data_IF_127565952139
#
_entry.id   IF_127565952139
#
_cell.length_a   1.000
_cell.length_b   1.000
_cell.length_c   1.000
_cell.angle_alpha   90.00
_cell.angle_beta   90.00
_cell.angle_gamma   90.00
#
_symmetry.space_group_name_H-M   'P 1'
#
loop_
_entity.id
_entity.type
_entity.pdbx_description
1 polymer ?
#
# COMPACT_ATOMS: atom_id res chain seq x y z
N UNK A 1 -15.76 -23.33 -26.48
CA UNK A 1 -14.51 -23.82 -26.42
C UNK A 1 -13.69 -23.07 -27.87
N UNK A 2 -13.62 -21.98 -27.51
CA UNK A 2 -12.92 -20.76 -28.36
C UNK A 2 -11.51 -20.64 -28.08
N UNK A 3 -10.10 -20.65 -28.81
CA UNK A 3 -8.96 -20.72 -28.60
C UNK A 3 -8.54 -19.12 -28.11
N UNK A 4 -7.97 -18.90 -26.60
CA UNK A 4 -7.50 -17.35 -26.25
C UNK A 4 -6.24 -18.05 -27.52
N UNK A 5 -6.14 -16.72 -28.53
CA UNK A 5 -4.77 -16.66 -29.10
C UNK A 5 -4.41 -15.51 -28.37
N UNK A 6 -3.08 -16.09 -27.39
CA UNK A 6 -2.53 -14.89 -26.79
C UNK A 6 -1.55 -14.34 -27.59
N UNK A 7 -1.88 -12.53 -28.44
CA UNK A 7 -1.01 -11.92 -28.86
C UNK A 7 0.39 -11.88 -27.91
N UNK A 8 1.46 -12.78 -28.82
CA UNK A 8 2.47 -12.30 -28.19
C UNK A 8 2.97 -11.08 -28.97
N UNK A 9 2.94 -9.91 -28.23
CA UNK A 9 3.69 -8.32 -29.34
C UNK A 9 5.22 -8.47 -29.36
N UNK A 10 5.23 -9.17 -30.68
CA UNK A 10 6.66 -8.71 -31.13
C UNK A 10 7.12 -7.09 -31.50
N UNK A 11 7.50 -6.37 -30.41
CA UNK A 11 7.81 -5.29 -30.47
C UNK A 11 9.06 -5.29 -31.74
N UNK A 12 8.81 -4.41 -32.42
CA UNK A 12 9.75 -4.00 -33.70
C UNK A 12 10.81 -3.94 -33.09
N UNK A 13 12.14 -4.12 -32.95
CA UNK A 13 13.34 -3.88 -32.24
C UNK A 13 13.97 -3.31 -33.62
N UNK A 14 14.28 -1.70 -33.81
CA UNK A 14 15.14 -1.09 -34.33
C UNK A 14 16.49 -1.21 -33.68
N UNK A 15 17.34 -2.37 -33.97
CA UNK A 15 18.86 -2.41 -33.45
C UNK A 15 19.30 -3.73 -32.98
N UNK A 16 19.41 -4.82 -33.80
CA UNK A 16 20.05 -6.22 -33.58
C UNK A 16 20.95 -6.53 -33.33
N UNK A 17 22.04 -5.77 -33.51
CA UNK A 17 23.41 -6.01 -33.09
C UNK A 17 23.92 -5.59 -31.93
N UNK A 18 24.40 -6.87 -31.22
CA UNK A 18 25.17 -6.18 -29.95
C UNK A 18 24.78 -7.00 -28.99
N UNK A 19 24.54 -6.56 -27.69
CA UNK A 19 23.74 -6.77 -26.65
C UNK A 19 22.65 -6.76 -26.37
N UNK A 20 21.83 -7.72 -25.37
CA UNK A 20 21.00 -7.80 -25.14
C UNK A 20 20.56 -7.56 -23.43
N UNK A 21 19.71 -7.01 -22.77
CA UNK A 21 19.40 -7.12 -21.64
C UNK A 21 17.95 -7.32 -21.35
N UNK A 22 17.84 -8.72 -20.42
CA UNK A 22 16.76 -8.92 -20.17
C UNK A 22 16.35 -8.39 -18.67
N UNK A 23 14.82 -8.13 -18.18
CA UNK A 23 15.26 -7.47 -16.75
C UNK A 23 13.41 -7.80 -16.79
N UNK A 24 13.60 -8.21 -15.10
CA UNK A 24 12.06 -8.67 -14.47
C UNK A 24 11.21 -7.51 -15.22
N UNK A 25 9.76 -7.76 -15.69
CA UNK A 25 9.26 -6.60 -16.34
C UNK A 25 8.43 -5.75 -14.86
N UNK A 26 7.93 -6.56 -14.03
CA UNK A 26 6.85 -5.96 -13.07
C UNK A 26 7.79 -6.64 -11.24
N UNK A 27 8.58 -5.68 -10.94
CA UNK A 27 9.52 -6.02 -9.62
C UNK A 27 8.52 -5.68 -8.46
N UNK A 28 8.06 -6.24 -7.73
CA UNK A 28 7.12 -6.45 -6.49
C UNK A 28 8.02 -6.93 -5.60
N UNK A 29 7.98 -5.67 -4.65
CA UNK A 29 8.94 -5.56 -3.23
C UNK A 29 8.78 -7.02 -2.33
N UNK A 30 9.13 -7.71 -2.05
CA UNK A 30 9.22 -8.92 -0.92
C UNK A 30 8.81 -9.97 -2.23
N UNK A 31 8.10 -9.98 -3.45
CA UNK A 31 7.27 -10.81 -4.53
C UNK A 31 8.09 -11.21 -5.07
N UNK A 32 8.65 -10.37 -6.29
CA UNK A 32 9.26 -11.29 -7.34
C UNK A 32 10.65 -11.05 -7.54
N UNK A 33 11.98 -11.42 -7.45
CA UNK A 33 12.95 -11.37 -7.32
C UNK A 33 13.37 -10.15 -9.03
N UNK A 34 14.44 -9.35 -8.54
CA UNK A 34 15.01 -8.96 -9.24
C UNK A 34 15.96 -10.27 -10.53
N UNK A 35 15.77 -10.06 -11.61
CA UNK A 35 16.52 -10.49 -12.51
C UNK A 35 17.25 -9.54 -13.61
N UNK A 36 18.30 -9.74 -14.14
CA UNK A 36 19.03 -8.90 -14.72
C UNK A 36 20.22 -9.68 -15.32
N UNK A 37 19.78 -9.83 -16.87
CA UNK A 37 20.71 -10.50 -17.50
C UNK A 37 21.43 -9.69 -18.97
N UNK A 38 22.12 -9.90 -19.05
CA UNK A 38 23.35 -9.32 -20.24
C UNK A 38 23.00 -10.85 -20.97
N UNK A 39 23.45 -10.44 -22.34
CA UNK A 39 23.73 -11.88 -23.52
C UNK A 39 24.07 -10.80 -24.78
N UNK A 40 25.00 -11.48 -25.48
CA UNK A 40 24.74 -11.59 -26.95
C UNK A 40 23.73 -11.59 -27.73
N UNK A 41 23.11 -10.64 -28.79
CA UNK A 41 22.09 -10.29 -29.65
C UNK A 41 21.97 -11.19 -30.58
N UNK A 42 23.32 -11.22 -31.46
CA UNK A 42 23.26 -11.97 -32.25
C UNK A 42 24.62 -12.73 -32.31
N UNK A 43 24.29 -14.12 -32.30
CA UNK A 43 25.61 -15.06 -31.91
C UNK A 43 26.73 -14.86 -33.72
N UNK A 44 26.32 -14.98 -34.23
CA UNK A 44 26.98 -15.33 -35.76
C UNK A 44 28.03 -14.55 -35.73
N UNK A 45 27.71 -13.35 -35.83
CA UNK A 45 28.50 -12.03 -35.32
C UNK A 45 29.82 -12.02 -34.60
N UNK A 46 29.36 -12.32 -33.42
CA UNK A 46 30.23 -12.51 -31.80
C UNK A 46 30.63 -13.73 -31.60
N UNK A 47 31.16 -13.96 -32.25
CA UNK A 47 32.39 -15.13 -32.21
C UNK A 47 32.95 -15.43 -30.60
N UNK A 48 33.57 -14.20 -29.68
CA UNK A 48 34.27 -14.39 -28.87
C UNK A 48 34.17 -12.99 -27.81
N UNK A 49 33.52 -13.34 -26.53
CA UNK A 49 33.31 -12.53 -25.41
C UNK A 49 34.27 -12.05 -24.45
N UNK A 50 35.13 -11.21 -24.54
CA UNK A 50 35.73 -10.69 -23.88
C UNK A 50 35.36 -10.59 -22.46
N UNK A 51 34.71 -9.20 -22.42
CA UNK A 51 33.36 -8.77 -21.11
C UNK A 51 31.52 -8.52 -21.09
N UNK A 52 31.31 -8.54 -20.35
CA UNK A 52 29.87 -7.77 -20.25
C UNK A 52 30.80 -7.23 -18.65
N UNK A 53 29.80 -6.03 -18.60
CA UNK A 53 29.75 -4.71 -17.76
C UNK A 53 28.26 -4.72 -17.52
N UNK A 54 27.78 -4.80 -15.90
CA UNK A 54 26.27 -4.43 -16.03
C UNK A 54 26.93 -3.22 -15.02
N UNK A 55 26.14 -1.93 -15.20
CA UNK A 55 26.38 -0.87 -14.77
C UNK A 55 24.52 -0.80 -14.31
N UNK A 56 24.54 0.39 -13.31
CA UNK A 56 23.12 0.87 -12.43
C UNK A 56 23.38 1.97 -12.02
N UNK A 57 22.20 2.88 -13.34
CA UNK A 57 22.50 4.67 -13.03
C UNK A 57 24.11 4.95 -13.73
N UNK A 58 24.65 4.31 -14.14
CA UNK A 58 25.88 4.22 -14.79
C UNK A 58 27.12 3.96 -13.83
N UNK A 59 26.90 3.20 -12.42
CA UNK A 59 27.73 2.97 -11.68
C UNK A 59 27.77 1.33 -11.68
N UNK A 60 28.97 0.52 -12.66
CA UNK A 60 29.47 -0.74 -12.51
C UNK A 60 29.30 -1.48 -11.03
N UNK A 61 28.38 -2.19 -11.58
CA UNK A 61 27.22 -3.56 -10.16
C UNK A 61 28.08 -4.87 -10.75
N UNK A 62 28.93 -5.27 -11.57
CA UNK A 62 29.20 -6.87 -11.71
C UNK A 62 30.10 -6.80 -13.59
N UNK A 63 31.13 -7.59 -13.02
CA UNK A 63 31.57 -7.72 -14.35
C UNK A 63 31.90 -9.56 -14.47
N UNK A 64 31.98 -9.69 -15.88
CA UNK A 64 32.43 -11.17 -16.45
C UNK A 64 33.70 -10.47 -17.35
N UNK A 65 34.92 -11.48 -17.13
CA UNK A 65 35.71 -10.96 -18.01
C UNK A 65 36.54 -12.46 -18.67
N UNK A 66 37.32 -12.19 -19.93
CA UNK A 66 37.58 -14.16 -20.03
C UNK A 66 39.23 -13.83 -20.28
N UNK A 67 39.76 -14.70 -19.42
CA UNK A 67 40.85 -14.71 -19.41
C UNK A 67 41.70 -15.87 -20.51
N UNK A 68 42.18 -14.84 -21.18
CA UNK A 68 42.77 -15.83 -22.54
C UNK A 68 43.93 -16.40 -21.85
N UNK A 69 45.34 -15.99 -21.33
CA UNK A 69 45.92 -16.69 -20.40
C UNK A 69 45.61 -18.21 -19.99
N UNK A 70 44.40 -18.05 -19.38
CA UNK A 70 44.12 -19.52 -18.55
C UNK A 70 42.84 -20.12 -19.20
N UNK A 71 43.00 -19.86 -20.18
CA UNK A 71 41.61 -20.12 -21.15
C UNK A 71 39.91 -20.35 -20.25
N UNK A 72 39.86 -19.99 -19.28
CA UNK A 72 38.85 -19.85 -18.70
C UNK A 72 38.04 -18.48 -18.47
N UNK A 73 36.99 -18.04 -17.99
CA UNK A 73 36.00 -17.69 -17.41
C UNK A 73 36.69 -16.67 -16.23
N UNK A 74 36.84 -15.84 -16.38
CA UNK A 74 37.13 -15.08 -14.60
C UNK A 74 35.97 -14.47 -14.56
N UNK A 75 34.79 -14.98 -13.70
CA UNK A 75 34.08 -13.81 -12.76
C UNK A 75 34.28 -12.70 -11.83
N UNK A 76 34.46 -11.60 -12.51
CA UNK A 76 35.29 -10.52 -11.60
C UNK A 76 33.74 -9.64 -11.09
N UNK A 77 33.39 -10.04 -9.50
CA UNK A 77 32.56 -9.00 -9.19
C UNK A 77 32.95 -7.55 -8.67
N UNK A 78 32.52 -6.27 -9.61
CA UNK A 78 33.08 -5.05 -9.93
C UNK A 78 32.97 -4.18 -8.51
N UNK A 79 31.68 -4.65 -7.95
CA UNK A 79 31.10 -3.38 -7.42
C UNK A 79 30.94 -4.01 -6.08
N UNK A 80 31.47 -2.94 -5.62
CA UNK A 80 32.24 -2.72 -3.59
C UNK A 80 31.48 -2.26 -3.10
N UNK A 81 30.16 -1.75 -3.27
CA UNK A 81 29.23 -0.67 -2.70
C UNK A 81 27.96 -1.79 -2.08
N UNK A 82 28.76 -2.11 -0.68
CA UNK A 82 28.07 -2.92 0.26
C UNK A 82 26.70 -3.71 -0.27
N UNK A 83 26.50 -4.24 -1.24
CA UNK A 83 25.42 -5.24 -1.00
C UNK A 83 26.21 -6.18 -1.67
N UNK A 84 26.99 -6.73 -1.59
CA UNK A 84 27.62 -8.44 -2.27
C UNK A 84 26.73 -9.17 -1.31
N UNK A 85 26.27 -9.47 -0.27
CA UNK A 85 25.66 -10.42 0.36
C UNK A 85 23.81 -10.47 -0.14
N UNK A 86 23.95 -9.19 -0.68
CA UNK A 86 22.19 -9.42 -1.33
C UNK A 86 22.06 -10.36 -3.37
N UNK A 87 22.90 -10.35 -3.94
CA UNK A 87 22.91 -10.33 -4.73
C UNK A 87 23.80 -12.09 -5.04
N UNK A 88 23.07 -12.86 -6.12
CA UNK A 88 23.55 -14.06 -6.69
C UNK A 88 23.64 -13.92 -7.75
N UNK A 89 25.40 -13.55 -8.07
CA UNK A 89 25.96 -13.11 -9.69
C UNK A 89 26.40 -14.29 -10.20
N UNK A 90 26.19 -14.71 -11.73
CA UNK A 90 26.04 -16.02 -12.27
C UNK A 90 26.97 -15.19 -13.76
N UNK A 91 28.02 -15.97 -14.33
CA UNK A 91 28.36 -15.11 -15.67
C UNK A 91 29.24 -15.79 -16.07
N UNK A 92 29.04 -16.30 -17.70
CA UNK A 92 30.00 -17.10 -18.43
C UNK A 92 30.43 -16.12 -19.56
N UNK A 93 31.71 -16.23 -20.40
CA UNK A 93 31.90 -15.51 -21.33
C UNK A 93 32.37 -16.53 -22.33
N UNK A 94 33.04 -17.96 -22.15
CA UNK A 94 33.70 -18.39 -22.87
C UNK A 94 32.98 -20.36 -22.89
N UNK A 95 32.02 -19.80 -24.21
CA UNK A 95 31.25 -20.96 -24.26
C UNK A 95 31.36 -20.94 -25.77
N UNK A 96 31.24 -22.35 -26.51
CA UNK A 96 31.31 -23.04 -27.78
C UNK A 96 29.46 -22.11 -28.14
N UNK A 97 28.31 -22.54 -27.04
CA UNK A 97 27.09 -21.96 -27.17
C UNK A 97 27.34 -20.18 -26.90
N UNK A 98 26.68 -19.81 -27.67
CA UNK A 98 26.49 -18.11 -27.19
C UNK A 98 25.55 -17.79 -26.70
N UNK A 99 24.07 -18.69 -26.32
CA UNK A 99 23.23 -18.27 -25.23
C UNK A 99 23.80 -18.36 -24.33
N UNK A 100 24.97 -19.44 -24.34
CA UNK A 100 25.38 -19.47 -22.60
C UNK A 100 26.53 -18.32 -22.26
N UNK A 101 26.67 -17.59 -22.67
CA UNK A 101 27.45 -16.25 -22.94
C UNK A 101 26.66 -15.35 -22.31
N UNK A 102 26.82 -14.93 -20.80
CA UNK A 102 26.18 -14.03 -20.40
C UNK A 102 26.57 -13.11 -19.14
N UNK A 103 25.79 -12.65 -18.51
CA UNK A 103 26.15 -12.37 -17.15
C UNK A 103 24.95 -11.78 -16.55
N UNK A 104 24.85 -12.30 -15.47
CA UNK A 104 23.52 -12.17 -14.79
C UNK A 104 23.28 -12.43 -13.58
N UNK A 105 22.69 -11.05 -12.66
CA UNK A 105 22.43 -10.47 -11.69
C UNK A 105 21.24 -10.35 -10.87
N UNK A 106 21.13 -11.60 -9.83
CA UNK A 106 19.40 -11.73 -9.53
C UNK A 106 19.56 -11.38 -7.57
N UNK A 107 18.52 -10.43 -7.30
CA UNK A 107 18.18 -10.39 -5.79
C UNK A 107 16.78 -10.93 -5.55
N UNK A 108 17.11 -12.00 -4.60
CA UNK A 108 15.94 -13.16 -4.31
C UNK A 108 14.76 -11.86 -3.57
N UNK A 109 13.59 -12.57 -4.00
CA UNK A 109 12.36 -11.37 -3.89
C UNK A 109 12.31 -10.73 -2.23
N UNK A 110 12.65 -11.55 -1.18
CA UNK A 110 12.96 -11.32 -0.30
C UNK A 110 13.93 -10.05 0.47
N UNK A 111 14.93 -9.78 -0.58
CA UNK A 111 15.99 -9.12 -0.23
C UNK A 111 16.08 -7.75 -1.10
N UNK A 112 14.93 -7.36 -2.19
CA UNK A 112 14.60 -6.57 -2.58
C UNK A 112 13.85 -5.23 -2.44
N UNK A 113 14.73 -4.06 -2.85
CA UNK A 113 14.51 -2.87 -2.28
C UNK A 113 13.76 -1.80 -3.19
N UNK A 114 13.74 -0.55 -2.56
CA UNK A 114 13.39 0.55 -3.68
C UNK A 114 14.27 0.84 -4.09
N UNK A 115 15.94 0.53 -3.89
CA UNK A 115 17.20 1.36 -4.64
C UNK A 115 16.89 -0.28 -5.61
N UNK A 116 16.68 -1.07 -6.09
CA UNK A 116 16.41 -1.65 -7.02
C UNK A 116 16.06 -1.04 -8.11
N UNK A 117 15.39 0.34 -7.64
CA UNK A 117 14.97 1.27 -9.14
C UNK A 117 15.82 1.84 -9.51
N UNK A 118 16.06 1.31 -10.96
CA UNK A 118 17.05 1.91 -11.16
C UNK A 118 17.04 1.85 -13.17
N UNK A 119 18.08 2.83 -13.74
CA UNK A 119 17.93 2.11 -15.10
C UNK A 119 19.12 1.34 -15.40
N UNK A 120 19.25 0.05 -16.11
CA UNK A 120 20.41 -1.06 -16.14
C UNK A 120 21.00 -1.16 -16.91
N UNK A 121 22.51 -0.90 -17.38
CA UNK A 121 22.90 -0.67 -18.39
C UNK A 121 23.83 -2.26 -18.63
N UNK A 122 23.71 -2.97 -19.87
CA UNK A 122 24.78 -4.10 -19.98
C UNK A 122 25.63 -3.17 -20.99
N UNK A 123 27.18 -3.63 -20.86
CA UNK A 123 28.05 -3.42 -21.91
C UNK A 123 28.68 -4.60 -22.54
N UNK A 124 28.92 -4.41 -23.62
CA UNK A 124 29.42 -5.58 -24.22
C UNK A 124 30.55 -5.43 -24.66
N UNK A 125 32.13 -5.82 -24.57
CA UNK A 125 33.21 -5.83 -24.97
C UNK A 125 33.75 -7.09 -25.61
N UNK A 126 33.54 -7.62 -26.87
CA UNK A 126 33.62 -8.60 -27.72
C UNK A 126 34.65 -8.11 -29.28
N UNK A 127 34.91 -9.77 -29.84
CA UNK A 127 35.40 -9.75 -31.30
C UNK A 127 34.63 -10.51 -32.37
N UNK A 128 34.65 -10.45 -33.10
CA UNK A 128 33.93 -11.24 -33.73
C UNK A 128 35.11 -12.16 -34.74
N UNK A 129 34.24 -12.92 -35.78
CA UNK A 129 35.34 -14.00 -36.58
C UNK A 129 36.49 -13.39 -36.72
N UNK A 130 36.89 -12.27 -37.45
CA UNK A 130 38.46 -11.83 -38.18
C UNK A 130 39.07 -11.14 -36.95
N UNK A 131 38.42 -11.40 -35.64
CA UNK A 131 39.16 -10.87 -34.17
C UNK A 131 39.04 -9.49 -34.07
N UNK A 132 38.86 -8.40 -35.49
CA UNK A 132 38.01 -7.59 -34.71
C UNK A 132 37.51 -7.01 -33.68
N UNK A 133 37.54 -5.90 -32.94
CA UNK A 133 37.21 -5.27 -31.60
C UNK A 133 36.21 -4.61 -32.15
N UNK A 134 34.84 -5.10 -31.06
CA UNK A 134 33.90 -4.93 -31.13
C UNK A 134 32.68 -4.34 -29.59
N UNK A 135 32.51 -3.39 -29.41
CA UNK A 135 31.28 -2.63 -28.23
C UNK A 135 30.06 -2.46 -28.90
N UNK A 136 29.33 -2.86 -27.42
CA UNK A 136 28.00 -2.33 -27.51
C UNK A 136 27.60 -1.85 -26.34
N UNK A 137 26.23 -1.52 -26.07
CA UNK A 137 25.65 -1.46 -24.66
C UNK A 137 23.77 -1.01 -25.42
N UNK A 138 23.69 -1.50 -23.74
CA UNK A 138 21.97 -1.89 -23.79
C UNK A 138 21.41 -1.18 -22.31
N UNK A 139 20.39 -0.30 -22.41
CA UNK A 139 19.78 0.49 -21.12
C UNK A 139 18.66 -0.30 -21.20
N UNK A 140 17.86 -0.66 -19.92
CA UNK A 140 17.07 -1.34 -19.58
C UNK A 140 16.20 -0.67 -17.90
N UNK A 141 15.34 0.36 -18.22
CA UNK A 141 14.49 0.70 -16.77
C UNK A 141 13.84 -0.56 -15.68
N UNK A 142 13.71 -0.38 -14.85
CA UNK A 142 13.28 -1.42 -13.84
C UNK A 142 12.58 -0.75 -12.68
N UNK A 143 11.37 -0.22 -13.00
CA UNK A 143 10.22 0.09 -11.87
C UNK A 143 10.08 -0.88 -10.47
N UNK A 144 10.22 -0.36 -9.72
CA UNK A 144 9.60 -0.71 -8.31
C UNK A 144 7.99 -0.48 -8.08
N UNK A 145 7.41 -1.82 -7.89
CA UNK A 145 5.77 -1.72 -7.18
C UNK A 145 6.27 -2.48 -6.08
N UNK A 146 5.40 -1.53 -5.18
CA UNK A 146 4.64 -2.06 -3.64
C UNK A 146 3.14 -2.06 -3.73
N UNK A 147 2.81 -2.98 -2.60
CA UNK A 147 1.31 -3.42 -1.72
C UNK A 147 1.09 -2.62 -0.68
N UNK A 148 0.13 -2.36 -0.71
CA UNK A 148 -0.71 -1.64 0.68
C UNK A 148 -0.22 -2.44 1.80
N UNK A 149 0.45 -2.33 2.78
CA UNK A 149 0.96 -3.31 3.72
C UNK A 149 -0.05 -2.64 5.05
N UNK A 150 -0.39 -1.31 5.03
CA UNK A 150 -0.85 -1.11 6.26
C UNK A 150 -2.26 -0.30 6.42
N UNK A 151 -3.21 0.01 7.38
CA UNK A 151 -3.96 0.84 7.63
C UNK A 151 -4.08 1.11 9.02
N UNK A 152 -3.63 2.35 9.13
CA UNK A 152 -3.30 2.88 10.69
C UNK A 152 -4.42 2.23 11.64
N UNK A 153 -5.40 2.82 11.36
CA UNK A 153 -7.00 3.67 11.84
C UNK A 153 -7.46 4.02 11.47
N UNK A 154 -9.19 4.46 12.00
CA UNK A 154 -10.31 5.46 11.32
C UNK A 154 -10.23 6.24 13.06
N UNK A 155 -9.94 7.58 13.03
CA UNK A 155 -9.69 8.45 13.98
C UNK A 155 -10.19 9.54 13.23
N UNK A 156 -12.02 9.83 14.35
CA UNK A 156 -12.74 11.14 14.42
C UNK A 156 -12.01 11.92 15.75
N UNK A 157 -12.02 13.02 16.06
CA UNK A 157 -11.81 14.04 16.93
C UNK A 157 -12.65 13.98 18.05
N UNK A 158 -13.01 14.46 19.10
CA UNK A 158 -13.45 14.40 20.05
C UNK A 158 -14.09 15.96 19.91
N UNK A 159 -15.13 16.00 20.21
CA UNK A 159 -16.20 17.37 20.05
C UNK A 159 -17.56 17.32 21.18
N UNK A 160 -18.00 18.16 21.54
CA UNK A 160 -18.68 18.10 22.54
C UNK A 160 -20.15 17.05 22.17
N UNK A 161 -20.35 16.65 20.88
CA UNK A 161 -21.57 16.02 20.36
C UNK A 161 -21.07 14.44 19.94
N UNK A 162 -19.97 13.91 20.70
CA UNK A 162 -19.77 13.06 20.59
C UNK A 162 -18.48 12.22 21.59
N UNK A 163 -18.94 10.54 21.68
CA UNK A 163 -18.34 10.16 23.42
C UNK A 163 -17.45 8.93 22.59
N UNK A 164 -16.21 9.13 22.58
CA UNK A 164 -15.32 7.94 21.67
C UNK A 164 -15.51 7.13 22.59
N UNK A 165 -15.20 5.47 22.17
CA UNK A 165 -15.79 4.27 22.85
C UNK A 165 -13.93 3.75 22.94
N UNK A 166 -13.44 3.88 23.83
CA UNK A 166 -11.76 3.04 24.68
C UNK A 166 -11.53 1.87 23.32
N UNK A 167 -12.94 1.09 23.19
CA UNK A 167 -12.60 -0.62 22.22
C UNK A 167 -13.23 -0.21 20.74
N UNK A 168 -12.69 1.09 20.67
CA UNK A 168 -12.85 1.34 19.00
C UNK A 168 -14.08 1.55 18.46
N UNK A 169 -14.92 3.33 18.65
CA UNK A 169 -16.16 3.29 17.85
C UNK A 169 -16.74 4.79 18.57
N UNK A 170 -17.45 5.32 18.43
CA UNK A 170 -18.25 6.12 19.11
C UNK A 170 -19.33 5.75 19.42
N UNK A 171 -20.45 6.65 19.90
CA UNK A 171 -21.94 7.57 19.73
C UNK A 171 -21.96 8.57 19.26
N UNK A 172 -22.77 9.15 18.41
CA UNK A 172 -22.55 10.46 17.50
C UNK A 172 -24.03 11.25 17.70
N UNK A 173 -24.21 12.40 18.12
CA UNK A 173 -25.69 12.97 17.98
C UNK A 173 -26.25 12.88 16.75
N UNK A 174 -27.50 12.46 16.35
CA UNK A 174 -28.20 12.59 15.16
C UNK A 174 -28.53 13.84 14.55
N UNK A 175 -28.08 14.31 13.42
CA UNK A 175 -28.14 14.66 12.50
C UNK A 175 -26.53 16.31 12.24
N UNK A 176 -26.06 15.51 13.14
CA UNK A 176 -24.76 16.69 13.02
C UNK A 176 -23.49 15.87 11.97
N UNK A 177 -22.76 16.31 11.56
CA UNK A 177 -21.79 16.11 11.12
C UNK A 177 -20.39 15.66 11.32
N UNK A 178 -20.05 14.08 11.14
CA UNK A 178 -18.11 13.96 11.80
C UNK A 178 -17.36 13.93 10.45
N UNK A 179 -16.10 14.31 10.46
CA UNK A 179 -14.51 14.23 10.31
C UNK A 179 -14.53 12.72 10.27
N UNK A 180 -14.55 12.00 9.64
CA UNK A 180 -13.33 10.50 9.98
C UNK A 180 -12.44 10.51 9.21
N UNK A 181 -10.86 10.40 9.57
CA UNK A 181 -9.90 10.49 8.74
C UNK A 181 -9.61 8.72 8.86
N UNK A 182 -8.99 8.30 7.80
CA UNK A 182 -8.39 7.00 7.75
C UNK A 182 -6.98 7.37 7.07
N UNK A 183 -5.71 6.53 7.68
CA UNK A 183 -4.64 6.75 6.69
C UNK A 183 -3.95 5.16 6.53
N UNK A 184 -3.14 5.14 5.76
CA UNK A 184 -3.09 4.31 5.14
C UNK A 184 -1.61 4.54 4.21
N UNK A 185 -0.94 3.11 4.54
CA UNK A 185 0.20 2.99 3.43
C UNK A 185 -0.69 2.15 2.13
N UNK A 186 -0.44 2.92 1.00
CA UNK A 186 -1.29 2.16 -0.37
C UNK A 186 -0.76 2.20 -1.70
N UNK A 187 0.76 1.32 -1.68
CA UNK A 187 1.17 0.98 -2.25
C UNK A 187 2.26 2.13 -3.28
N UNK A 188 2.59 1.62 -4.35
CA UNK A 188 3.03 2.24 -5.67
C UNK A 188 2.92 1.59 -6.68
N UNK A 189 1.65 2.09 -8.10
CA UNK A 189 1.37 3.18 -8.02
C UNK A 189 0.42 3.53 -6.61
N UNK A 190 0.02 4.48 -5.89
CA UNK A 190 -0.77 5.06 -4.95
C UNK A 190 -1.98 4.15 -5.36
N UNK A 191 -2.90 3.48 -4.50
CA UNK A 191 -4.67 3.52 -4.72
C UNK A 191 -4.84 4.54 -3.81
N UNK A 192 -6.22 4.31 -4.44
CA UNK A 192 -7.25 5.09 -3.59
C UNK A 192 -7.39 4.28 -2.11
N UNK A 193 -8.13 4.99 -0.78
CA UNK A 193 -8.54 4.74 0.19
C UNK A 193 -10.28 4.68 0.16
N UNK A 194 -11.15 3.37 0.03
CA UNK A 194 -12.10 3.22 0.05
C UNK A 194 -12.88 3.20 1.52
N UNK A 195 -14.00 3.86 1.19
CA UNK A 195 -14.91 3.89 2.89
C UNK A 195 -16.10 2.73 2.09
N UNK A 196 -16.42 2.17 3.38
CA UNK A 196 -16.97 1.12 3.27
C UNK A 196 -17.90 0.89 4.27
N UNK A 197 -19.06 0.41 4.51
CA UNK A 197 -20.14 0.53 5.74
C UNK A 197 -21.16 -0.60 5.56
N UNK A 198 -21.60 -1.23 6.85
CA UNK A 198 -22.41 -2.53 6.79
C UNK A 198 -23.48 -2.08 8.16
N UNK A 199 -24.57 -2.98 8.39
CA UNK A 199 -24.83 -2.51 9.68
C UNK A 199 -24.43 -4.28 10.14
N UNK A 200 -23.93 -3.91 11.74
CA UNK A 200 -23.71 -4.91 13.06
C UNK A 200 -25.00 -6.33 12.25
N UNK A 201 -23.91 -7.11 12.44
CA UNK A 201 -24.52 -8.79 12.15
C UNK A 201 -25.04 -8.56 10.51
N UNK A 202 -24.68 -7.58 9.46
CA UNK A 202 -24.54 -8.42 8.34
C UNK A 202 -23.38 -8.64 7.93
N UNK A 203 -23.39 -9.13 6.62
CA UNK A 203 -22.44 -10.40 6.55
C UNK A 203 -21.35 -9.90 5.28
N UNK A 204 -21.93 -8.74 4.58
CA UNK A 204 -21.20 -7.96 3.41
C UNK A 204 -21.03 -6.45 3.43
N UNK A 205 -19.93 -5.63 3.21
CA UNK A 205 -19.73 -4.09 3.31
C UNK A 205 -19.90 -3.81 1.84
N UNK A 206 -20.89 -3.11 1.87
CA UNK A 206 -21.42 -1.88 0.79
C UNK A 206 -20.20 -0.96 0.15
N UNK A 207 -20.27 -0.48 -0.48
CA UNK A 207 -19.78 0.87 -0.70
C UNK A 207 -20.44 2.02 -0.22
N UNK A 208 -19.58 3.13 0.38
CA UNK A 208 -20.24 4.69 0.90
C UNK A 208 -20.24 5.32 -0.87
N UNK A 209 -21.38 5.33 -1.20
CA UNK A 209 -21.56 5.93 -2.65
C UNK A 209 -22.16 7.50 -2.15
N UNK A 210 -21.42 8.72 -3.15
CA UNK A 210 -22.10 9.90 -2.61
C UNK A 210 -23.43 10.28 -2.88
N UNK A 211 -23.83 9.53 -1.45
CA UNK A 211 -25.44 10.63 -1.74
C UNK A 211 -25.56 11.37 0.09
N UNK A 212 -25.02 10.55 1.01
CA UNK A 212 -24.66 10.64 2.27
C UNK A 212 -23.73 11.22 2.91
N UNK A 213 -22.43 10.91 1.72
CA UNK A 213 -21.07 11.19 2.67
C UNK A 213 -20.31 11.75 1.44
N UNK A 214 -19.40 12.91 1.81
CA UNK A 214 -18.49 13.58 1.08
C UNK A 214 -16.64 12.61 1.39
N UNK A 215 -16.40 12.39 0.58
CA UNK A 215 -14.88 11.51 0.56
C UNK A 215 -14.04 12.23 -0.22
N UNK A 216 -12.94 13.13 0.69
CA UNK A 216 -11.61 13.64 -0.34
C UNK A 216 -10.27 12.99 0.37
N UNK A 217 -9.46 13.14 -0.53
CA UNK A 217 -8.08 12.44 -0.04
C UNK A 217 -6.61 13.37 -0.32
N UNK A 218 -5.83 12.71 0.78
CA UNK A 218 -4.69 14.03 0.66
C UNK A 218 -3.75 13.10 -0.81
N UNK A 219 -3.33 14.10 -1.16
CA UNK A 219 -1.81 14.06 -2.34
C UNK A 219 -1.38 12.63 -1.67
N UNK A 220 -0.93 11.63 -2.45
CA UNK A 220 0.24 10.76 -1.80
C UNK A 220 1.60 10.95 -1.44
N UNK A 221 1.54 11.26 -0.05
CA UNK A 221 3.15 11.16 0.12
C UNK A 221 4.18 9.77 0.07
N UNK A 222 5.62 10.36 -0.27
CA UNK A 222 6.33 9.07 -0.10
C UNK A 222 6.88 8.56 0.88
N UNK A 223 6.59 7.43 1.47
CA UNK A 223 6.57 6.52 2.47
C UNK A 223 7.60 5.50 2.55
N UNK A 224 8.22 4.76 3.96
CA UNK A 224 9.20 3.83 3.99
C UNK A 224 9.40 3.01 2.72
N UNK A 225 10.60 2.68 2.11
CA UNK A 225 10.56 1.79 0.99
C UNK A 225 9.82 2.05 -0.30
N UNK A 226 9.73 3.50 -0.58
CA UNK A 226 8.92 4.01 -1.74
C UNK A 226 7.68 3.54 -1.42
N UNK A 227 7.04 3.10 -1.00
CA UNK A 227 5.70 3.07 -0.98
C UNK A 227 5.15 4.38 -0.17
N UNK A 228 3.51 4.72 -0.96
CA UNK A 228 2.85 5.87 -0.46
C UNK A 228 2.27 6.14 0.69
N UNK A 229 2.07 6.63 1.29
CA UNK A 229 1.32 6.66 2.58
C UNK A 229 0.02 7.96 1.90
N UNK A 230 -1.24 7.84 2.21
CA UNK A 230 -2.52 8.36 1.98
C UNK A 230 -3.68 8.85 3.18
N UNK A 231 -3.79 9.70 2.87
CA UNK A 231 -4.92 9.99 4.00
C UNK A 231 -6.29 10.40 3.10
N UNK A 232 -7.82 9.08 3.34
CA UNK A 232 -8.67 9.42 3.08
C UNK A 232 -9.70 9.99 4.12
N UNK A 233 -10.75 11.10 3.90
CA UNK A 233 -11.34 11.93 4.62
C UNK A 233 -12.51 11.62 4.78
N UNK A 234 -13.91 11.07 5.34
CA UNK A 234 -15.14 10.83 5.66
C UNK A 234 -15.79 12.09 6.18
N UNK A 235 -16.62 13.11 5.62
CA UNK A 235 -17.47 14.00 5.69
C UNK A 235 -19.05 12.70 6.40
N UNK A 236 -19.52 12.22 7.75
CA UNK A 236 -20.50 11.52 7.72
C UNK A 236 -21.76 12.35 8.46
N UNK A 237 -22.85 12.23 7.83
CA UNK A 237 -24.22 12.82 8.67
C UNK A 237 -24.72 12.02 9.34
N UNK A 238 -25.02 12.20 10.44
CA UNK A 238 -25.32 10.48 11.59
C UNK A 238 -26.88 10.66 11.64
N UNK A 239 -27.40 9.72 11.05
CA UNK A 239 -28.95 9.27 10.98
C UNK A 239 -29.33 8.97 12.04
N UNK A 240 -30.53 8.51 12.04
CA UNK A 240 -31.55 7.46 13.30
C UNK A 240 -31.41 6.08 12.71
N UNK A 241 -30.96 5.86 11.84
CA UNK A 241 -30.51 4.42 11.53
C UNK A 241 -29.33 4.19 11.33
N UNK A 242 -28.33 4.78 11.89
CA UNK A 242 -26.93 4.44 12.85
C UNK A 242 -26.97 4.14 14.01
N UNK A 243 -27.53 3.08 14.16
CA UNK A 243 -27.90 2.32 15.48
C UNK A 243 -26.62 1.06 16.12
N UNK A 244 -25.92 1.21 14.92
CA UNK A 244 -24.68 -0.16 15.17
C UNK A 244 -23.84 0.05 13.71
N UNK A 245 -23.60 1.18 13.21
CA UNK A 245 -22.74 1.43 11.47
C UNK A 245 -21.47 1.17 11.50
N UNK A 246 -21.14 0.21 11.08
CA UNK A 246 -19.60 -0.51 10.92
C UNK A 246 -18.77 0.25 9.63
N UNK A 247 -18.40 1.36 10.10
CA UNK A 247 -17.62 2.00 8.85
C UNK A 247 -16.14 1.20 8.72
N UNK A 248 -15.46 1.32 7.55
CA UNK A 248 -14.47 0.49 7.51
C UNK A 248 -13.70 1.08 5.79
N UNK A 249 -12.43 1.02 6.21
CA UNK A 249 -11.69 1.65 5.50
C UNK A 249 -10.37 0.79 4.96
N UNK A 250 -10.34 0.80 3.90
CA UNK A 250 -9.38 -0.27 2.92
C UNK A 250 -8.84 0.43 1.58
N UNK A 251 -7.37 0.15 1.19
CA UNK A 251 -7.12 0.15 -0.31
C UNK A 251 -8.12 -0.26 -1.28
N UNK A 252 -8.35 0.57 -1.91
CA UNK A 252 -9.16 -0.01 -2.93
C UNK A 252 -8.30 -1.25 -4.04
N UNK A 253 -9.35 -2.36 -4.10
CA UNK A 253 -8.43 -3.44 -4.62
C UNK A 253 -9.23 -3.96 -5.90
N UNK A 254 -9.83 -2.93 -6.86
CA UNK A 254 -9.97 -3.11 -8.03
C UNK A 254 -11.44 -3.99 -8.25
N UNK A 255 -12.19 -4.34 -7.10
CA UNK A 255 -13.25 -4.44 -7.12
C UNK A 255 -14.45 -3.96 -6.97
N UNK A 256 -15.31 -4.15 -7.53
CA UNK A 256 -16.62 -2.88 -6.43
C UNK A 256 -17.46 -3.42 -5.14
N UNK A 257 -17.05 -4.62 -5.22
CA UNK A 257 -17.17 -5.20 -3.67
C UNK A 257 -16.37 -4.87 -2.33
N UNK A 258 -16.80 -4.00 -1.28
CA UNK A 258 -15.91 -3.79 0.11
C UNK A 258 -16.13 -5.42 0.95
N UNK A 259 -14.76 -4.70 1.68
CA UNK A 259 -14.24 -5.93 2.62
C UNK A 259 -13.37 -6.80 2.06
N UNK A 260 -12.54 -6.88 0.73
CA UNK A 260 -11.90 -7.81 0.34
C UNK A 260 -10.35 -7.09 0.44
N UNK A 261 -10.08 -6.16 1.33
CA UNK A 261 -8.93 -4.97 1.10
C UNK A 261 -7.83 -6.42 1.90
N UNK A 262 -6.73 -6.17 1.10
CA UNK A 262 -5.38 -7.10 1.87
C UNK A 262 -5.32 -6.59 3.81
N UNK A 263 -5.57 -5.49 3.51
CA UNK A 263 -5.20 -4.75 4.89
C UNK A 263 -6.64 -3.88 4.71
N UNK A 264 -7.54 -3.96 6.56
CA UNK A 264 -8.35 -2.58 6.63
C UNK A 264 -8.57 -2.54 7.91
N UNK A 265 -9.28 -1.13 8.50
CA UNK A 265 -9.66 -1.16 9.66
C UNK A 265 -11.15 -0.79 9.80
N UNK A 266 -11.69 -0.99 10.96
CA UNK A 266 -12.97 -0.77 11.28
C UNK A 266 -13.62 0.24 12.29
N UNK A 267 -14.67 1.14 12.08
CA UNK A 267 -14.86 1.92 13.35
C UNK A 267 -16.88 1.81 13.63
N UNK A 268 -17.07 1.70 14.75
CA UNK A 268 -18.25 1.62 15.05
C UNK A 268 -19.29 2.78 15.32
N UNK A 269 -19.84 3.17 14.94
CA UNK A 269 -20.51 4.50 14.64
C UNK A 269 -22.17 4.11 15.40
N UNK A 270 -22.33 4.90 16.52
CA UNK A 270 -23.41 4.31 17.29
C UNK A 270 -24.29 5.64 17.39
N UNK A 271 -25.38 6.33 16.73
CA UNK A 271 -26.56 7.23 16.45
C UNK A 271 -26.91 7.67 18.51
N UNK A 272 -26.79 8.42 18.63
CA UNK A 272 -28.05 8.83 19.89
C UNK A 272 -28.81 10.14 19.60
N UNK A 273 -29.77 10.18 20.18
CA UNK A 273 -30.55 11.37 20.35
C UNK A 273 -30.68 11.68 21.42
N UNK A 274 -30.25 13.10 22.17
CA UNK A 274 -30.66 13.71 23.15
C UNK A 274 -32.36 14.07 23.21
N UNK A 275 -32.99 13.29 23.43
CA UNK A 275 -34.54 13.10 23.79
C UNK A 275 -35.45 12.51 23.17
N UNK A 276 -35.48 11.27 23.51
CA UNK A 276 -36.76 10.25 23.44
C UNK A 276 -37.08 9.59 24.72
N UNK A 277 -37.26 10.01 25.72
CA UNK A 277 -37.83 9.63 27.03
C UNK A 277 -39.03 10.43 27.16
N UNK A 278 -40.21 10.19 26.49
CA UNK A 278 -41.03 9.98 27.83
C UNK A 278 -41.15 9.16 28.69
N UNK A 279 -41.24 9.95 30.02
CA UNK A 279 -41.32 9.00 31.38
C UNK A 279 -42.65 8.82 31.33
N UNK A 280 -42.80 7.32 31.18
CA UNK A 280 -43.49 6.58 31.51
C UNK A 280 -42.97 5.05 32.47
N UNK A 281 -42.86 5.00 33.46
CA UNK A 281 -42.41 4.24 34.81
C UNK A 281 -41.44 4.63 35.33
N UNK A 282 -41.59 5.44 36.38
CA UNK A 282 -41.24 5.34 37.64
C UNK A 282 -42.43 5.93 38.86
N UNK A 283 -43.54 4.80 38.81
CA UNK A 283 -44.04 5.31 39.93
C UNK A 283 -43.24 4.66 41.21
N UNK A 284 -42.55 5.65 41.71
CA UNK A 284 -41.32 5.53 43.36
C UNK A 284 -40.43 6.30 43.02
N UNK A 285 -40.39 7.39 42.81
CA UNK A 285 -39.40 8.71 43.28
C UNK A 285 -40.07 9.31 44.27
N UNK A 286 -39.92 9.01 45.74
CA UNK A 286 -40.16 10.05 46.68
C UNK A 286 -39.89 11.29 46.35
N UNK A 287 -40.56 12.48 45.81
CA UNK A 287 -40.32 13.65 46.46
C UNK A 287 -40.37 14.29 47.84
N UNK A 288 -39.16 14.40 47.93
CA UNK A 288 -38.89 14.87 49.24
C UNK A 288 -38.94 16.15 49.58
N UNK A 289 -39.87 17.03 49.38
CA UNK A 289 -39.78 18.84 49.11
C UNK A 289 -40.84 19.11 49.81
N UNK A 290 -40.68 19.31 51.40
CA UNK A 290 -42.17 19.88 51.86
C UNK A 290 -42.10 21.05 52.28
N UNK A 291 -42.46 21.81 50.72
CA UNK A 291 -43.17 23.38 51.09
C UNK A 291 -43.37 23.61 52.64
N UNK A 292 -43.06 24.45 53.51
CA UNK A 292 -43.80 25.10 54.63
C UNK A 292 -44.73 26.21 54.19
N UNK A 293 -46.16 25.74 53.92
CA UNK A 293 -47.00 26.81 53.59
C UNK A 293 -47.49 27.16 55.47
N UNK A 294 -46.94 28.39 55.44
CA UNK A 294 -48.17 29.21 56.39
C UNK A 294 -49.49 29.17 56.63
N UNK A 295 -49.94 28.52 57.07
CA UNK A 295 -51.80 28.50 57.50
C UNK A 295 -51.75 29.43 59.04
N UNK A 296 -52.10 30.52 58.91
CA UNK A 296 -53.17 31.05 59.85
C UNK A 296 -54.04 30.60 60.73
N UNK A 297 -54.11 30.26 61.88
CA UNK A 297 -55.86 29.55 62.46
C UNK A 297 -55.74 30.40 63.65
N UNK A 298 -57.04 31.59 63.81
CA UNK A 298 -57.22 32.08 64.32
C UNK A 298 -58.87 31.34 64.83
N UNK A 299 -58.41 31.01 66.39
CA UNK A 299 -59.58 30.43 67.33
C UNK A 299 -59.73 31.00 69.08
N UNK A 300 -60.41 31.39 69.08
CA UNK A 300 -61.54 32.48 69.98
C UNK A 300 -61.03 31.46 71.31
N UNK A 301 -61.39 32.72 72.59
CA UNK A 301 -61.90 32.36 73.75
C UNK A 301 -61.28 31.61 74.67
N UNK A 302 -61.20 31.50 75.75
CA UNK A 302 -60.87 30.98 77.40
C UNK A 302 -60.09 32.04 78.29
N UNK A 303 -60.47 32.87 79.04
CA UNK A 303 -60.13 33.31 80.18
C UNK A 303 -59.54 32.42 80.85
N UNK A 304 -58.69 32.38 82.42
CA UNK A 304 -58.20 32.62 83.77
C UNK A 304 -57.18 32.28 84.13
N UNK A 305 -57.02 32.68 84.77
CA UNK A 305 -55.63 32.79 86.13
C UNK A 305 -54.88 31.60 86.74
N UNK A 306 -53.70 31.41 86.64
CA UNK A 306 -52.35 30.93 87.65
C UNK A 306 -53.17 30.37 88.84
N UNK A 307 -51.92 29.68 89.60
CA UNK A 307 -51.17 30.09 90.50
C UNK A 307 -49.89 30.35 90.42
#
# INVERSE_FOLDING_TARGET
MELFRIAYLMLLFSGLDGVLIQTSSDLTLGVTPLDVRCSPANSELIMYVNSFTLQRNGTPVAKVTYNRAAQNTNLIVLDITNNRGRYNLTGNVHDSNPVNKFLRVVVPANLTSCLDEANYTCLLNAQDKDHANYEDQVSRYVGVKTVSTAIDGIYTPPTGDNMLDPSGGGRFLVGSTYRFTCTGIVGRPPVNLRWCYKQEGEMGFAPLISYTADITESEPEVYQDCNNRRQSFLNYTMTTVDMNTVLLCEPASGMYYCGNGVVNKTFVVRAYSPGGGTYSGCNQCQLSIGLLFTLLIVTTSGVVNIP
#
